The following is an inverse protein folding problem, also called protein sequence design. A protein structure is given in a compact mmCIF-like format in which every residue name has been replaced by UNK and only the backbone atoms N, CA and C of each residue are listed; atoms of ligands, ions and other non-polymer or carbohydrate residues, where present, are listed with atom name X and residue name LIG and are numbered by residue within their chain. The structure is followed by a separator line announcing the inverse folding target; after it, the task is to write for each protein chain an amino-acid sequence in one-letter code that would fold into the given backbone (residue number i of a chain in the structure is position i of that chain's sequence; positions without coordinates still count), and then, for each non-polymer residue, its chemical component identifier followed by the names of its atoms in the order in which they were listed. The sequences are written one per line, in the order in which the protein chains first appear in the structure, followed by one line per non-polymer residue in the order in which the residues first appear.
data_IF_200628519284
#
_entry.id   IF_200628519284
#
_cell.length_a   1.000
_cell.length_b   1.000
_cell.length_c   1.000
_cell.angle_alpha   90.00
_cell.angle_beta   90.00
_cell.angle_gamma   90.00
#
_symmetry.space_group_name_H-M   'P 1'
#
loop_
_entity.id
_entity.type
_entity.pdbx_description
1 polymer ?
#
# COMPACT_ATOMS: atom_id res chain seq x y z
N UNK A 1 12.91 -0.82 1.22
CA UNK A 1 11.35 -2.02 1.02
C UNK A 1 10.96 -2.08 -0.01
N UNK A 2 10.37 -3.94 -0.06
CA UNK A 2 9.59 -4.44 -1.11
C UNK A 2 8.49 -4.08 -0.94
N UNK A 3 7.79 -3.78 -1.81
CA UNK A 3 5.95 -3.58 -1.90
C UNK A 3 5.45 -3.46 -3.43
N UNK A 4 4.19 -4.19 -3.08
CA UNK A 4 3.13 -4.47 -4.40
C UNK A 4 2.87 -2.86 -4.94
N UNK A 5 3.39 -2.44 -6.49
CA UNK A 5 2.98 -1.23 -6.51
C UNK A 5 2.30 -1.14 -7.97
N UNK A 6 1.23 -0.12 -8.09
CA UNK A 6 0.39 0.11 -8.91
C UNK A 6 0.75 1.33 -9.95
N UNK A 7 1.34 1.02 -10.85
CA UNK A 7 2.02 2.12 -12.04
C UNK A 7 0.48 2.79 -12.85
N UNK A 8 -0.04 1.66 -13.22
CA UNK A 8 -1.45 1.84 -13.83
C UNK A 8 -2.31 0.72 -13.56
N UNK A 9 -3.90 1.40 -13.84
CA UNK A 9 -4.70 0.39 -13.17
C UNK A 9 -5.16 -0.97 -14.11
N UNK A 10 -5.33 -1.86 -14.04
CA UNK A 10 -5.26 -3.28 -14.59
C UNK A 10 -5.74 -4.51 -13.82
N UNK A 11 -5.79 -6.01 -14.35
CA UNK A 11 -6.19 -6.70 -13.59
C UNK A 11 -4.87 -7.34 -12.68
N UNK A 12 -4.92 -8.12 -11.52
CA UNK A 12 -4.08 -8.26 -10.71
C UNK A 12 -2.59 -8.83 -11.39
N UNK A 13 -3.02 -9.38 -12.01
CA UNK A 13 -1.50 -9.94 -12.53
C UNK A 13 -0.49 -8.91 -13.70
N UNK A 14 -0.87 -7.93 -13.68
CA UNK A 14 -0.34 -7.19 -13.99
C UNK A 14 0.48 -6.28 -13.02
N UNK A 15 0.52 -6.56 -11.49
CA UNK A 15 1.54 -5.81 -10.44
C UNK A 15 2.39 -6.54 -10.39
N UNK A 16 3.49 -6.02 -9.90
CA UNK A 16 4.91 -6.24 -9.68
C UNK A 16 5.23 -5.42 -8.05
N UNK A 17 6.08 -6.50 -7.67
CA UNK A 17 6.57 -6.05 -6.53
C UNK A 17 8.32 -5.36 -7.39
N UNK A 18 8.38 -4.13 -6.64
CA UNK A 18 9.15 -3.19 -6.38
C UNK A 18 10.42 -3.16 -5.43
N UNK A 19 11.55 -2.50 -5.37
CA UNK A 19 12.02 -2.04 -4.22
C UNK A 19 11.54 -0.12 -3.69
N UNK A 20 11.05 0.27 -2.78
CA UNK A 20 11.13 1.83 -2.87
C UNK A 20 11.65 1.91 -1.25
N UNK A 21 12.30 3.22 -1.05
CA UNK A 21 12.35 4.18 0.24
C UNK A 21 11.88 3.62 1.27
N UNK A 22 12.11 3.33 2.60
CA UNK A 22 11.44 3.07 3.63
C UNK A 22 10.57 4.42 3.22
N UNK A 23 9.06 4.85 3.58
CA UNK A 23 8.63 6.33 4.10
C UNK A 23 9.10 6.26 5.87
N UNK A 24 8.86 7.81 5.88
CA UNK A 24 8.81 8.50 7.09
C UNK A 24 7.48 8.88 7.70
N UNK A 25 7.59 8.57 8.93
CA UNK A 25 6.54 9.02 9.33
C UNK A 25 6.63 10.40 9.68
N UNK A 26 4.86 11.34 9.25
CA UNK A 26 4.56 12.47 9.66
C UNK A 26 3.79 12.81 10.88
N UNK A 27 4.11 13.79 11.41
CA UNK A 27 3.41 13.98 12.53
C UNK A 27 1.99 13.87 12.46
N UNK A 28 1.98 13.07 13.37
CA UNK A 28 0.53 12.22 13.83
C UNK A 28 0.07 10.76 13.49
N UNK A 29 1.38 10.58 12.68
CA UNK A 29 1.70 8.96 12.13
C UNK A 29 2.50 8.11 13.01
N UNK A 30 2.91 6.89 12.72
CA UNK A 30 3.32 5.98 12.88
C UNK A 30 3.82 4.70 11.72
N UNK A 31 5.37 4.49 11.78
CA UNK A 31 6.02 3.72 10.98
C UNK A 31 5.77 2.61 11.45
N UNK A 32 5.04 1.55 10.83
CA UNK A 32 4.95 -0.20 10.87
C UNK A 32 5.35 -0.57 10.32
N UNK A 33 6.21 -1.44 10.98
CA UNK A 33 7.04 -3.03 10.59
C UNK A 33 6.06 -4.00 10.28
N UNK A 34 5.38 -4.12 9.29
CA UNK A 34 4.21 -4.73 9.03
C UNK A 34 4.72 -6.28 9.25
N UNK A 35 4.26 -6.65 9.78
CA UNK A 35 4.04 -8.40 9.79
C UNK A 35 3.47 -9.20 9.04
N UNK A 36 1.66 -8.88 8.59
CA UNK A 36 0.69 -9.37 7.77
C UNK A 36 -0.03 -7.96 7.16
N UNK A 37 -0.82 -7.93 6.30
CA UNK A 37 -1.07 -7.60 5.81
C UNK A 37 -2.67 -8.66 4.67
N UNK A 38 -3.41 -7.90 5.03
CA UNK A 38 -4.83 -8.78 4.58
C UNK A 38 -5.33 -7.91 3.18
N UNK A 39 -5.89 -8.67 2.02
CA UNK A 39 -5.95 -8.60 0.87
C UNK A 39 -7.65 -8.89 0.54
N UNK A 40 -8.00 -7.80 0.98
CA UNK A 40 -10.08 -7.61 0.52
C UNK A 40 -10.27 -7.46 -1.09
N UNK A 41 -11.68 -7.70 -1.03
CA UNK A 41 -12.37 -7.17 -2.51
C UNK A 41 -12.16 -5.94 -3.10
N UNK A 42 -12.23 -5.07 -2.01
CA UNK A 42 -12.11 -3.32 -2.70
C UNK A 42 -11.18 -3.01 -2.89
N UNK A 43 -9.53 -3.79 -2.63
CA UNK A 43 -7.97 -3.77 -3.16
C UNK A 43 -8.43 -4.22 -4.73
N UNK A 44 -9.07 -5.43 -5.09
CA UNK A 44 -9.17 -5.27 -6.36
C UNK A 44 -9.44 -4.55 -7.26
N UNK A 45 -10.62 -3.77 -6.84
CA UNK A 45 -11.29 -3.12 -7.30
C UNK A 45 -10.42 -1.41 -7.85
N UNK A 46 -9.95 -1.30 -6.44
CA UNK A 46 -8.63 0.04 -6.82
C UNK A 46 -7.32 -0.33 -7.55
N UNK A 47 -6.87 -1.61 -7.70
CA UNK A 47 -6.02 -2.15 -8.57
C UNK A 47 -6.65 -1.95 -10.20
N UNK A 48 -7.90 -2.21 -10.57
CA UNK A 48 -8.32 -2.62 -11.93
C UNK A 48 -8.62 -0.73 -12.00
N UNK A 49 -8.86 0.05 -11.50
CA UNK A 49 -9.20 1.32 -11.50
C UNK A 49 -11.14 1.20 -11.39
N UNK A 50 -11.49 0.46 -10.65
CA UNK A 50 -13.28 -0.09 -10.89
C UNK A 50 -13.57 0.73 -9.50
N UNK A 51 -12.96 1.24 -8.51
CA UNK A 51 -13.58 1.32 -7.31
C UNK A 51 -13.56 3.28 -6.86
N UNK A 52 -14.62 3.29 -6.05
CA UNK A 52 -15.27 4.89 -5.95
C UNK A 52 -14.29 6.04 -5.97
N UNK A 53 -13.27 5.86 -4.84
CA UNK A 53 -11.81 6.86 -4.89
C UNK A 53 -10.56 5.55 -5.28
N UNK A 54 -10.21 6.42 -5.82
CA UNK A 54 -8.69 6.18 -6.72
C UNK A 54 -7.68 6.84 -6.18
N UNK A 55 -6.41 6.38 -5.41
CA UNK A 55 -5.66 7.25 -5.20
C UNK A 55 -4.65 7.63 -6.52
N UNK A 56 -3.84 8.69 -6.68
CA UNK A 56 -2.90 9.22 -7.60
C UNK A 56 -2.00 7.91 -7.80
N UNK A 57 -1.89 7.45 -8.96
CA UNK A 57 -0.84 6.49 -9.55
C UNK A 57 0.97 7.36 -9.62
N UNK A 58 1.99 6.68 -8.97
CA UNK A 58 1.91 5.12 -8.70
C UNK A 58 1.57 5.14 -7.11
N UNK A 59 1.17 4.13 -6.52
CA UNK A 59 0.50 3.72 -4.95
C UNK A 59 0.80 2.15 -4.63
N UNK A 60 0.24 2.28 -3.55
CA UNK A 60 0.95 0.53 -3.18
C UNK A 60 -0.30 0.14 -2.52
N UNK A 61 -1.41 -0.75 -3.13
CA UNK A 61 -2.61 -0.97 -2.67
C UNK A 61 -2.77 -1.83 -1.61
N UNK A 62 -3.84 -1.67 -0.46
CA UNK A 62 -4.10 -2.24 0.88
C UNK A 62 -4.77 -1.29 1.56
N UNK A 63 -5.42 -1.93 2.71
CA UNK A 63 -5.86 -0.84 3.53
C UNK A 63 -5.70 -1.44 5.22
N UNK A 64 -5.04 -2.25 5.09
CA UNK A 64 -5.28 -3.32 6.35
C UNK A 64 -3.94 -3.89 6.27
N UNK A 65 -3.14 -3.85 7.81
CA UNK A 65 -1.85 -4.20 8.02
C UNK A 65 -1.81 -4.40 9.59
N UNK A 66 -1.06 -5.66 10.02
CA UNK A 66 -0.67 -5.92 11.57
C UNK A 66 0.74 -5.79 11.70
N UNK A 67 1.07 -5.46 12.39
CA UNK A 67 2.74 -5.64 12.52
C UNK A 67 3.21 -4.71 13.77
N UNK A 68 4.24 -4.18 14.13
CA UNK A 68 5.32 -3.25 15.23
C UNK A 68 5.74 -2.28 14.49
N UNK A 69 5.07 -0.94 15.83
CA UNK A 69 5.64 0.14 15.28
C UNK A 69 7.12 0.45 15.60
N UNK A 70 7.91 0.79 14.27
CA UNK A 70 8.83 1.02 14.39
C UNK A 70 10.06 2.03 14.84
N UNK A 71 8.92 3.13 14.22
CA UNK A 71 9.11 4.82 14.66
C UNK A 71 7.91 5.70 15.09
N UNK A 72 7.99 6.82 15.59
CA UNK A 72 6.46 7.69 15.71
C UNK A 72 7.13 8.71 14.86
N UNK A 73 6.08 9.80 14.79
CA UNK A 73 6.56 10.94 14.39
C UNK A 73 6.18 11.95 15.29
N UNK A 74 5.45 13.26 15.40
CA UNK A 74 5.55 13.81 16.52
C UNK A 74 4.11 13.77 17.11
#
# INVERSE_FOLDING_TARGET
MKAVVVREFGPPESLRVEELSAPRPGDDEVLVDVHAAGVNFPDMLVVNGKYQILPLRPFVPGKECAGVVAAVGK
#
